data_IF_380795449624
#
_entry.id   IF_380795449624
#
_cell.length_a   1.000
_cell.length_b   1.000
_cell.length_c   1.000
_cell.angle_alpha   90.00
_cell.angle_beta   90.00
_cell.angle_gamma   90.00
#
_symmetry.space_group_name_H-M   'P 1'
#
loop_
_entity.id
_entity.type
_entity.pdbx_description
1 polymer ?
#
# COMPACT_ATOMS: atom_id res chain seq x y z
N UNK A 1 -10.50 -25.88 -1.78
CA UNK A 1 -11.63 -24.72 -1.19
C UNK A 1 -11.32 -24.10 -2.18
N UNK A 2 -12.47 -23.26 -2.28
CA UNK A 2 -12.98 -21.56 -3.77
C UNK A 2 -13.26 -20.92 -2.35
N UNK A 3 -11.58 -19.45 -2.78
CA UNK A 3 -11.77 -18.37 -1.68
C UNK A 3 -13.10 -18.18 -2.63
N UNK A 4 -14.05 -17.91 -1.91
CA UNK A 4 -15.26 -16.99 -2.00
C UNK A 4 -14.78 -15.46 -1.95
N UNK A 5 -14.51 -14.99 -3.20
CA UNK A 5 -13.88 -13.33 -3.12
C UNK A 5 -15.05 -12.04 -2.19
N UNK A 6 -14.19 -11.46 -2.32
CA UNK A 6 -14.51 -9.94 -1.54
C UNK A 6 -15.81 -9.74 -2.18
N UNK A 7 -16.55 -9.31 -0.67
CA UNK A 7 -18.08 -8.69 -1.04
C UNK A 7 -18.31 -8.19 -2.10
N UNK A 8 -19.40 -8.78 -3.71
CA UNK A 8 -19.83 -7.24 -4.09
C UNK A 8 -20.26 -6.49 -3.95
N UNK A 9 -20.37 -5.82 -2.75
CA UNK A 9 -21.09 -4.79 -2.20
C UNK A 9 -20.14 -3.76 -1.86
N UNK A 10 -18.46 -4.09 -1.61
CA UNK A 10 -17.66 -2.95 -1.35
C UNK A 10 -17.47 -2.27 -3.13
N UNK A 11 -17.48 -3.56 -4.21
CA UNK A 11 -17.01 -2.61 -5.85
C UNK A 11 -17.95 -1.85 -5.97
N UNK A 12 -19.02 -2.63 -5.63
CA UNK A 12 -20.66 -1.82 -5.98
C UNK A 12 -20.98 -0.60 -5.16
N UNK A 13 -20.12 -0.33 -4.05
CA UNK A 13 -20.54 1.26 -3.51
C UNK A 13 -19.32 1.72 -4.19
N UNK A 14 -18.72 1.28 -4.75
CA UNK A 14 -17.18 2.32 -4.97
C UNK A 14 -17.36 2.64 -6.63
N UNK A 15 -18.14 1.46 -7.52
CA UNK A 15 -18.83 1.92 -8.93
C UNK A 15 -20.40 3.06 -8.75
N UNK A 16 -21.01 2.69 -7.37
CA UNK A 16 -22.16 3.51 -6.85
C UNK A 16 -21.77 4.93 -6.80
N UNK A 17 -20.42 5.21 -5.92
CA UNK A 17 -20.32 6.52 -5.73
C UNK A 17 -19.58 7.35 -6.95
N UNK A 18 -18.47 6.84 -7.87
CA UNK A 18 -18.48 6.96 -9.26
C UNK A 18 -19.58 7.74 -10.34
N UNK A 19 -20.75 6.46 -10.14
CA UNK A 19 -22.01 7.11 -10.51
C UNK A 19 -22.37 8.01 -10.05
N UNK A 20 -23.00 8.20 -8.99
CA UNK A 20 -23.32 9.78 -8.50
C UNK A 20 -22.41 11.17 -8.71
N UNK A 21 -21.25 10.96 -9.04
CA UNK A 21 -20.15 11.94 -9.25
C UNK A 21 -20.27 12.28 -11.06
N UNK A 22 -20.91 11.76 -11.66
CA UNK A 22 -20.91 11.80 -13.00
C UNK A 22 -22.15 12.26 -13.69
N UNK A 23 -23.18 12.71 -12.93
CA UNK A 23 -24.15 13.59 -12.91
C UNK A 23 -25.02 12.56 -14.74
N UNK A 24 -25.97 11.86 -14.29
CA UNK A 24 -26.70 11.58 -15.24
C UNK A 24 -27.09 11.73 -16.56
N UNK A 25 -27.44 10.64 -17.36
CA UNK A 25 -28.01 10.44 -18.21
C UNK A 25 -27.86 9.43 -19.10
N UNK A 26 -28.76 7.71 -18.93
CA UNK A 26 -29.27 6.55 -19.80
C UNK A 26 -27.89 5.75 -19.68
N UNK A 27 -26.84 5.87 -19.91
CA UNK A 27 -25.31 5.43 -20.34
C UNK A 27 -25.05 4.48 -18.62
N UNK A 28 -25.29 4.73 -17.95
CA UNK A 28 -25.41 4.05 -16.43
C UNK A 28 -25.80 2.59 -16.67
N UNK A 29 -27.14 2.84 -16.69
CA UNK A 29 -27.42 1.25 -16.67
C UNK A 29 -26.68 0.36 -17.61
N UNK A 30 -26.34 0.51 -18.77
CA UNK A 30 -25.51 -0.60 -20.19
C UNK A 30 -24.13 -0.59 -19.56
N UNK A 31 -23.69 0.45 -18.48
CA UNK A 31 -22.28 0.14 -18.78
C UNK A 31 -21.85 -0.89 -17.66
N UNK A 32 -23.51 -0.41 -16.37
CA UNK A 32 -23.00 -1.34 -14.88
C UNK A 32 -23.30 -2.77 -15.29
N UNK A 33 -24.44 -3.01 -16.35
CA UNK A 33 -24.79 -4.46 -17.06
C UNK A 33 -23.58 -5.10 -17.67
N UNK A 34 -22.82 -4.36 -18.33
CA UNK A 34 -21.60 -4.91 -19.13
C UNK A 34 -20.45 -4.89 -18.27
N UNK A 35 -20.05 -4.24 -17.31
CA UNK A 35 -19.48 -4.17 -15.77
C UNK A 35 -19.80 -5.79 -15.24
N UNK A 36 -21.14 -6.07 -14.75
CA UNK A 36 -21.53 -6.94 -14.15
C UNK A 36 -21.76 -8.27 -14.74
N UNK A 37 -21.50 -7.74 -16.17
CA UNK A 37 -21.70 -9.20 -17.17
C UNK A 37 -20.35 -10.09 -17.55
N UNK A 38 -19.02 -8.55 -17.20
CA UNK A 38 -17.75 -9.02 -17.20
C UNK A 38 -17.21 -9.52 -16.23
N UNK A 39 -17.36 -8.99 -14.96
CA UNK A 39 -17.33 -9.93 -13.83
C UNK A 39 -17.82 -11.36 -13.38
N UNK A 40 -18.54 -11.54 -13.86
CA UNK A 40 -19.45 -12.41 -13.87
C UNK A 40 -18.47 -13.91 -15.02
N UNK A 41 -18.50 -13.29 -16.27
CA UNK A 41 -17.94 -13.87 -17.03
C UNK A 41 -16.21 -14.03 -16.71
N UNK A 42 -15.39 -13.52 -16.06
CA UNK A 42 -14.25 -13.69 -15.78
C UNK A 42 -14.41 -14.25 -14.48
N UNK A 43 -15.29 -14.35 -13.73
CA UNK A 43 -15.16 -15.09 -12.33
C UNK A 43 -15.67 -16.71 -13.15
N UNK A 44 -16.23 -17.08 -14.19
CA UNK A 44 -15.98 -18.72 -14.79
C UNK A 44 -14.60 -18.60 -15.04
N UNK A 45 -13.94 -18.10 -15.42
CA UNK A 45 -12.86 -18.63 -16.00
C UNK A 45 -11.61 -18.42 -15.29
N UNK A 46 -11.07 -19.24 -14.14
CA UNK A 46 -10.07 -19.41 -13.48
C UNK A 46 -10.45 -21.19 -12.53
N UNK A 47 -10.51 -21.84 -12.82
CA UNK A 47 -10.06 -22.87 -11.47
C UNK A 47 -9.52 -23.81 -11.74
N UNK A 48 -7.95 -23.78 -12.14
CA UNK A 48 -7.08 -24.87 -12.66
C UNK A 48 -6.32 -25.04 -11.63
N UNK A 49 -6.72 -25.64 -10.54
CA UNK A 49 -5.75 -26.22 -9.53
C UNK A 49 -4.33 -26.54 -9.96
N UNK A 50 -3.32 -26.18 -10.06
CA UNK A 50 -2.33 -26.41 -10.64
C UNK A 50 -1.15 -26.55 -9.05
N UNK A 51 -1.04 -27.88 -8.74
CA UNK A 51 -0.16 -28.72 -8.16
C UNK A 51 1.51 -27.95 -8.53
N UNK A 52 1.61 -27.01 -7.91
CA UNK A 52 3.15 -26.41 -8.06
C UNK A 52 4.32 -27.62 -7.37
N UNK A 53 4.84 -28.23 -7.75
CA UNK A 53 6.27 -29.15 -7.82
C UNK A 53 7.18 -27.96 -8.28
N UNK A 54 7.65 -27.32 -7.13
CA UNK A 54 8.68 -25.89 -7.43
C UNK A 54 10.14 -26.81 -7.93
N UNK A 55 10.25 -27.75 -9.26
CA UNK A 55 11.62 -27.51 -9.82
C UNK A 55 11.97 -25.86 -9.83
N UNK A 56 13.25 -26.18 -9.09
CA UNK A 56 14.10 -24.41 -9.18
C UNK A 56 14.88 -24.55 -10.89
N UNK A 57 14.18 -23.80 -11.63
CA UNK A 57 14.95 -23.49 -12.79
C UNK A 57 15.93 -22.30 -12.28
N UNK A 58 17.05 -21.68 -11.98
CA UNK A 58 17.61 -20.87 -11.99
C UNK A 58 17.56 -19.55 -12.26
N UNK A 59 16.96 -18.71 -11.84
CA UNK A 59 17.11 -17.83 -12.15
C UNK A 59 18.24 -16.81 -12.57
N UNK A 60 18.00 -16.25 -14.04
CA UNK A 60 19.11 -15.40 -14.59
C UNK A 60 18.64 -13.98 -14.01
N UNK A 61 18.79 -13.65 -12.26
CA UNK A 61 18.65 -12.04 -12.25
C UNK A 61 19.74 -11.73 -12.57
N UNK A 62 19.98 -10.25 -13.14
CA UNK A 62 20.82 -9.61 -13.36
C UNK A 62 21.59 -9.14 -11.91
N UNK A 63 22.97 -9.96 -11.56
CA UNK A 63 23.41 -9.60 -10.54
C UNK A 63 23.15 -8.22 -9.78
N UNK A 64 22.87 -8.35 -8.55
CA UNK A 64 22.62 -6.86 -8.01
C UNK A 64 21.18 -6.20 -8.35
N UNK A 65 20.36 -6.55 -9.20
CA UNK A 65 19.02 -6.01 -9.47
C UNK A 65 17.80 -6.24 -7.78
N UNK A 66 17.47 -4.70 -7.66
CA UNK A 66 16.47 -4.46 -6.89
C UNK A 66 15.53 -3.95 -6.77
N UNK A 67 14.48 -4.45 -6.18
CA UNK A 67 13.31 -4.00 -6.24
C UNK A 67 12.98 -2.74 -5.88
N UNK A 68 11.83 -1.66 -6.26
CA UNK A 68 12.40 -0.28 -6.15
C UNK A 68 11.25 0.00 -5.46
N UNK A 69 10.48 -0.56 -3.97
CA UNK A 69 9.91 -0.47 -3.09
C UNK A 69 11.24 -0.21 -1.78
N UNK A 70 10.88 1.11 -1.24
CA UNK A 70 11.90 1.17 0.27
C UNK A 70 10.95 1.90 1.20
N UNK A 71 11.28 1.34 2.02
CA UNK A 71 10.70 1.96 3.14
C UNK A 71 12.17 2.17 4.73
N UNK A 72 11.49 2.91 5.53
CA UNK A 72 12.85 3.21 6.61
C UNK A 72 11.90 3.55 8.07
N UNK A 73 12.16 2.83 9.42
CA UNK A 73 11.59 3.34 10.20
C UNK A 73 11.74 4.55 10.82
N UNK A 74 10.84 5.48 12.00
CA UNK A 74 11.30 6.65 12.01
C UNK A 74 11.53 6.69 14.20
N UNK A 75 12.37 6.87 14.74
CA UNK A 75 13.27 7.31 14.15
C UNK A 75 14.46 6.53 12.78
N UNK A 76 14.87 6.84 11.57
CA UNK A 76 15.92 6.00 10.43
C UNK A 76 16.53 4.81 11.14
N UNK A 77 16.65 3.69 10.87
CA UNK A 77 17.78 2.39 11.48
C UNK A 77 18.41 2.20 10.12
N UNK A 78 18.05 2.74 9.11
CA UNK A 78 18.75 2.80 7.24
C UNK A 78 17.37 1.97 6.51
N UNK A 79 17.73 2.51 5.18
CA UNK A 79 17.21 1.56 4.11
C UNK A 79 16.74 0.32 4.38
N UNK A 80 15.30 0.00 4.35
CA UNK A 80 14.60 -1.01 4.06
C UNK A 80 14.28 -1.37 2.56
N UNK A 81 14.48 -2.87 2.19
CA UNK A 81 13.85 -3.18 1.28
C UNK A 81 12.57 -3.91 1.12
N UNK A 82 12.03 -3.69 0.13
CA UNK A 82 10.77 -4.98 0.14
C UNK A 82 11.55 -6.42 -0.75
N UNK A 83 10.04 -7.11 -0.48
CA UNK A 83 10.49 -8.54 -1.43
C UNK A 83 11.78 -9.46 -0.79
N UNK A 84 12.12 -8.79 0.31
CA UNK A 84 13.60 -9.54 1.03
C UNK A 84 12.92 -11.11 1.41
N UNK A 85 13.82 -11.98 1.64
CA UNK A 85 13.35 -13.52 2.26
C UNK A 85 13.57 -13.36 3.81
N UNK A 86 13.87 -12.02 4.68
CA UNK A 86 13.94 -11.91 5.76
C UNK A 86 13.18 -10.81 6.50
N UNK A 87 12.43 -10.91 7.77
CA UNK A 87 11.65 -9.58 8.11
C UNK A 87 12.69 -8.78 8.44
N UNK A 88 12.43 -7.40 8.51
CA UNK A 88 13.04 -6.00 9.30
C UNK A 88 12.70 -6.08 10.83
N UNK A 89 13.57 -6.02 11.69
CA UNK A 89 13.44 -6.15 13.01
C UNK A 89 13.37 -4.82 13.85
N UNK A 90 12.62 -4.02 14.12
CA UNK A 90 12.72 -2.95 15.06
C UNK A 90 11.86 -2.86 16.59
N UNK A 91 12.55 -2.28 17.92
CA UNK A 91 11.92 -1.82 18.56
C UNK A 91 12.51 -0.44 19.34
N UNK A 92 11.12 -0.17 20.24
CA UNK A 92 11.41 0.92 20.50
C UNK A 92 10.69 1.15 22.03
N UNK A 93 10.62 1.75 22.93
CA UNK A 93 9.67 1.64 24.64
C UNK A 93 8.66 0.92 24.24
N UNK A 94 8.07 1.31 23.40
CA UNK A 94 6.59 0.51 23.13
C UNK A 94 6.38 -1.01 23.16
N UNK A 95 7.33 -1.24 22.13
CA UNK A 95 7.33 -2.54 21.25
C UNK A 95 8.24 -3.30 20.70
N UNK A 96 8.46 -4.54 20.16
CA UNK A 96 9.29 -5.24 20.10
C UNK A 96 8.53 -5.53 18.73
N UNK A 97 8.94 -4.81 17.04
CA UNK A 97 8.31 -5.44 15.87
C UNK A 97 8.79 -6.59 15.04
N UNK A 98 8.43 -6.67 13.86
CA UNK A 98 8.90 -7.49 12.55
C UNK A 98 8.37 -7.05 12.06
N UNK A 99 8.61 -6.94 10.60
CA UNK A 99 7.74 -6.27 9.72
C UNK A 99 8.48 -6.60 7.99
N UNK A 100 7.29 -7.17 7.42
CA UNK A 100 7.79 -7.71 6.12
C UNK A 100 6.78 -6.80 4.72
N UNK A 101 7.37 -6.51 4.29
CA UNK A 101 6.64 -6.46 2.66
C UNK A 101 6.57 -6.50 1.82
N UNK A 102 5.71 -7.35 0.99
CA UNK A 102 5.84 -8.27 0.02
C UNK A 102 4.94 -7.31 -1.39
N UNK A 103 5.38 -7.49 -2.44
CA UNK A 103 4.86 -7.18 -3.64
C UNK A 103 4.94 -8.09 -4.84
N UNK A 104 4.16 -7.48 -5.75
CA UNK A 104 4.14 -8.00 -7.39
C UNK A 104 5.68 -7.30 -7.81
N UNK A 105 6.20 -7.36 -8.79
CA UNK A 105 6.95 -6.67 -9.93
C UNK A 105 5.89 -6.10 -10.51
N UNK A 106 5.13 -5.01 -10.10
CA UNK A 106 4.38 -4.19 -11.25
C UNK A 106 4.90 -3.49 -12.79
N UNK A 107 5.89 -2.87 -12.03
CA UNK A 107 7.59 -2.44 -13.29
C UNK A 107 8.00 -3.45 -13.99
N UNK A 108 7.96 -4.21 -13.68
CA UNK A 108 8.17 -5.31 -14.55
C UNK A 108 7.90 -6.94 -15.10
N UNK A 109 6.72 -6.71 -16.37
CA UNK A 109 5.56 -7.59 -16.41
C UNK A 109 5.87 -8.78 -17.12
N UNK A 110 7.53 -9.04 -17.50
CA UNK A 110 8.03 -10.48 -17.82
C UNK A 110 8.28 -11.13 -16.33
N UNK A 111 8.98 -10.28 -14.97
CA UNK A 111 8.98 -11.13 -14.03
C UNK A 111 7.82 -11.38 -13.27
N UNK A 112 6.63 -10.64 -13.75
CA UNK A 112 5.06 -10.88 -13.09
C UNK A 112 4.43 -12.00 -14.00
N UNK A 113 5.06 -12.53 -14.90
CA UNK A 113 4.19 -12.91 -16.10
C UNK A 113 5.22 -14.68 -15.56
N UNK A 114 6.46 -14.77 -15.28
CA UNK A 114 7.33 -15.62 -15.08
C UNK A 114 7.61 -16.20 -13.67
N UNK A 115 6.35 -15.49 -12.76
CA UNK A 115 6.63 -15.61 -11.19
C UNK A 115 7.92 -15.44 -10.80
N UNK A 116 8.81 -15.06 -11.53
CA UNK A 116 10.13 -14.86 -11.38
C UNK A 116 10.67 -13.47 -9.96
N UNK A 117 9.76 -14.16 -8.72
CA UNK A 117 10.15 -12.87 -7.80
C UNK A 117 9.63 -13.65 -6.29
N UNK A 118 10.72 -12.73 -5.14
CA UNK A 118 10.28 -13.27 -4.28
C UNK A 118 8.56 -13.25 -3.37
N UNK A 119 8.10 -14.41 -3.17
CA UNK A 119 6.46 -14.84 -2.89
C UNK A 119 5.62 -14.37 -3.92
N UNK A 120 6.30 -14.98 -4.97
CA UNK A 120 5.06 -15.15 -6.12
C UNK A 120 4.06 -16.30 -5.97
N UNK A 121 4.78 -17.32 -4.93
CA UNK A 121 3.82 -18.32 -4.16
C UNK A 121 2.81 -17.58 -3.69
N UNK A 122 3.17 -16.93 -3.00
CA UNK A 122 2.13 -15.84 -2.37
C UNK A 122 0.55 -14.76 -3.22
N UNK A 123 1.24 -14.07 -3.96
CA UNK A 123 0.76 -12.95 -4.37
C UNK A 123 0.50 -13.04 -6.24
N UNK A 124 0.79 -14.05 -6.95
CA UNK A 124 0.97 -14.60 -8.13
C UNK A 124 -0.69 -14.97 -8.52
N UNK A 125 -1.10 -14.17 -9.22
CA UNK A 125 -2.64 -14.39 -9.87
C UNK A 125 -3.54 -13.90 -8.75
N UNK A 126 -3.36 -13.50 -7.64
CA UNK A 126 -4.00 -12.85 -7.02
C UNK A 126 -4.48 -11.10 -7.13
N UNK A 127 -5.22 -10.31 -6.70
CA UNK A 127 -6.30 -8.90 -6.90
C UNK A 127 -5.42 -8.28 -6.29
N UNK A 128 -4.55 -8.72 -4.78
CA UNK A 128 -3.86 -7.68 -4.22
C UNK A 128 -2.25 -7.53 -5.03
N UNK A 129 -1.53 -6.59 -5.08
CA UNK A 129 -0.50 -6.22 -5.58
C UNK A 129 0.52 -6.26 -4.97
N UNK A 130 0.20 -5.75 -3.32
CA UNK A 130 1.31 -5.85 -2.52
C UNK A 130 0.32 -6.34 -1.08
N UNK A 131 1.37 -6.94 0.13
CA UNK A 131 0.87 -6.72 1.46
C UNK A 131 2.17 -6.68 2.34
N UNK A 132 1.53 -5.87 3.64
CA UNK A 132 2.42 -5.56 4.65
C UNK A 132 2.33 -6.73 5.87
N UNK A 133 2.99 -6.97 6.43
CA UNK A 133 2.76 -7.96 7.74
C UNK A 133 3.76 -7.16 8.81
N UNK A 134 2.82 -7.00 10.17
CA UNK A 134 3.46 -6.52 11.20
C UNK A 134 3.39 -7.82 12.02
N UNK A 135 4.61 -8.13 12.92
CA UNK A 135 4.26 -9.18 14.12
C UNK A 135 4.70 -8.13 15.26
N UNK A 136 4.05 -8.07 16.28
CA UNK A 136 4.30 -6.87 17.14
C UNK A 136 4.36 -7.48 18.42
N UNK A 137 5.08 -7.73 19.66
CA UNK A 137 5.25 -7.66 20.98
C UNK A 137 5.12 -6.53 21.68
N UNK A 138 3.87 -6.44 22.49
CA UNK A 138 3.83 -5.41 23.36
C UNK A 138 5.20 -5.31 24.60
N UNK A 139 6.01 -4.19 24.91
CA UNK A 139 6.41 -3.69 26.30
C UNK A 139 5.50 -2.83 26.89
N UNK A 140 4.54 -2.29 26.46
CA UNK A 140 3.78 -1.14 27.24
C UNK A 140 2.58 -1.48 26.55
N UNK A 141 1.14 -1.73 27.21
CA UNK A 141 -0.18 -2.02 26.63
C UNK A 141 -0.77 -0.49 26.63
N UNK A 142 -1.55 -0.32 25.14
CA UNK A 142 -1.72 1.34 24.59
C UNK A 142 -2.72 1.36 26.11
N UNK A 143 -2.83 2.78 26.64
CA UNK A 143 -3.67 3.16 26.91
C UNK A 143 -4.92 3.98 26.86
N UNK A 144 -4.90 4.31 25.35
CA UNK A 144 -6.55 4.58 24.71
C UNK A 144 -6.31 3.65 23.18
N UNK A 145 -6.92 4.15 23.03
CA UNK A 145 -7.28 3.60 21.26
C UNK A 145 -6.64 3.78 20.21
N UNK A 146 -5.84 2.44 19.66
CA UNK A 146 -4.77 2.58 18.59
C UNK A 146 -5.45 2.83 16.93
N UNK A 147 -4.94 3.82 16.59
CA UNK A 147 -5.11 4.44 14.86
C UNK A 147 -3.95 3.38 14.28
N UNK A 148 -4.54 3.13 13.15
CA UNK A 148 -4.08 2.56 12.02
C UNK A 148 -4.12 3.38 10.81
N UNK A 149 -2.96 3.99 10.22
CA UNK A 149 -3.22 4.32 8.95
C UNK A 149 -1.83 5.30 8.08
N UNK A 150 -1.86 6.16 7.43
CA UNK A 150 -1.30 7.23 6.71
C UNK A 150 -0.95 8.61 7.09
N UNK A 151 0.21 9.27 7.50
CA UNK A 151 0.29 10.55 7.35
C UNK A 151 1.23 11.00 6.18
N UNK A 152 1.21 12.26 6.14
CA UNK A 152 1.96 13.05 4.92
C UNK A 152 2.57 14.06 6.10
N UNK A 153 4.20 13.95 6.64
CA UNK A 153 4.76 14.77 6.83
C UNK A 153 4.37 16.42 6.27
N UNK A 154 4.38 16.68 5.23
CA UNK A 154 3.92 18.09 4.83
C UNK A 154 2.65 18.23 3.98
N UNK A 155 2.17 19.60 4.60
CA UNK A 155 0.73 20.28 3.96
C UNK A 155 1.22 20.32 2.30
N UNK A 156 0.25 20.00 1.54
CA UNK A 156 0.46 20.05 0.54
C UNK A 156 -1.18 21.18 0.09
N UNK A 157 -0.33 21.97 -0.73
CA UNK A 157 -1.68 22.67 -1.25
C UNK A 157 -2.24 21.96 -2.19
N UNK A 158 -3.32 21.21 -2.05
CA UNK A 158 -3.97 20.54 -3.33
C UNK A 158 -4.78 21.50 -3.82
N UNK A 159 -4.61 21.09 -5.73
CA UNK A 159 -5.35 21.79 -6.38
C UNK A 159 -7.45 21.81 -6.18
N UNK A 160 -7.83 22.84 -6.59
CA UNK A 160 -9.38 22.64 -5.75
C UNK A 160 -10.15 21.59 -6.35
N UNK A 161 -9.82 20.40 -7.83
CA UNK A 161 -10.17 19.18 -8.34
C UNK A 161 -9.50 18.79 -7.38
N UNK A 162 -8.28 18.20 -7.42
CA UNK A 162 -7.73 17.38 -6.27
C UNK A 162 -8.27 17.05 -5.24
N UNK A 163 -9.11 18.61 -3.73
CA UNK A 163 -9.77 18.50 -2.93
C UNK A 163 -11.09 18.03 -3.49
N UNK A 164 -12.06 18.69 -4.13
CA UNK A 164 -13.10 17.97 -4.48
C UNK A 164 -13.11 16.21 -4.73
N UNK A 165 -12.07 15.97 -5.24
CA UNK A 165 -11.90 14.26 -6.01
C UNK A 165 -11.65 13.64 -4.75
N UNK A 166 -11.05 14.16 -3.39
CA UNK A 166 -10.50 13.69 -2.26
C UNK A 166 -12.25 13.85 -1.15
N UNK A 167 -12.50 14.72 -1.71
CA UNK A 167 -13.59 14.97 -0.73
C UNK A 167 -14.62 13.54 -0.95
N UNK A 168 -14.98 13.55 -2.10
CA UNK A 168 -16.00 12.13 -2.92
C UNK A 168 -15.24 11.35 -2.10
N UNK A 169 -13.92 10.74 -2.24
CA UNK A 169 -13.36 9.48 -1.77
C UNK A 169 -13.46 9.34 -0.36
N UNK A 170 -13.34 10.22 0.75
CA UNK A 170 -13.40 10.38 1.74
C UNK A 170 -14.83 10.35 1.90
N UNK A 171 -15.87 10.71 1.45
CA UNK A 171 -17.37 10.38 1.77
C UNK A 171 -17.56 8.75 1.48
N UNK A 172 -17.20 8.17 0.83
CA UNK A 172 -17.26 7.24 0.17
C UNK A 172 -16.47 5.74 0.89
N UNK A 173 -15.44 6.15 1.60
CA UNK A 173 -14.86 5.78 2.67
C UNK A 173 -15.41 5.37 3.84
N UNK A 174 -16.30 6.74 3.91
CA UNK A 174 -17.03 6.56 5.17
C UNK A 174 -18.14 5.78 5.26
N UNK A 175 -19.27 5.98 4.11
CA UNK A 175 -19.93 4.70 3.80
C UNK A 175 -19.89 3.55 4.24
N UNK A 176 -18.29 3.09 4.29
CA UNK A 176 -17.88 1.42 4.25
C UNK A 176 -17.67 1.28 5.75
N UNK A 177 -16.24 2.43 5.85
CA UNK A 177 -15.61 1.71 7.05
C UNK A 177 -16.64 2.38 8.33
N UNK A 178 -17.52 3.58 8.06
CA UNK A 178 -18.16 4.29 9.31
C UNK A 178 -17.07 5.87 9.62
N UNK A 179 -16.94 5.50 11.28
CA UNK A 179 -16.34 6.57 11.46
C UNK A 179 -14.63 6.08 11.44
N UNK A 180 -13.93 6.96 10.76
CA UNK A 180 -12.22 7.49 10.97
C UNK A 180 -12.00 8.66 10.84
N UNK A 181 -10.90 8.88 11.61
CA UNK A 181 -10.09 10.43 11.46
C UNK A 181 -9.09 10.82 10.37
N UNK A 182 -9.77 12.19 9.74
CA UNK A 182 -8.87 12.62 8.80
C UNK A 182 -8.98 13.97 8.84
N UNK A 183 -7.31 14.40 8.30
CA UNK A 183 -7.09 15.55 8.24
C UNK A 183 -6.28 16.08 7.14
N UNK A 184 -6.84 17.14 6.36
CA UNK A 184 -5.90 18.00 5.08
C UNK A 184 -4.53 18.05 6.04
N UNK A 185 -4.52 18.41 6.97
CA UNK A 185 -3.19 19.20 7.29
C UNK A 185 -3.76 20.37 7.70
N UNK A 186 -2.49 21.15 8.11
CA UNK A 186 -2.55 22.34 8.30
C UNK A 186 -1.61 22.93 7.36
N UNK A 187 -1.90 24.08 7.36
CA UNK A 187 -0.80 25.36 6.58
C UNK A 187 -0.06 25.76 7.74
N UNK A 188 1.78 25.20 7.26
CA UNK A 188 2.39 25.86 8.62
C UNK A 188 2.10 27.74 8.10
N UNK A 189 1.52 28.34 7.49
CA UNK A 189 1.58 29.66 7.42
C UNK A 189 0.40 30.06 7.63
N UNK A 190 -0.78 29.60 8.02
CA UNK A 190 -2.09 29.82 8.69
C UNK A 190 -1.78 29.35 9.83
N UNK A 191 -1.28 28.75 10.59
CA UNK A 191 -0.39 28.16 12.17
C UNK A 191 -0.07 29.72 12.72
N UNK A 192 -0.48 29.40 14.08
CA UNK A 192 -0.07 30.76 15.21
C UNK A 192 1.35 30.31 15.29
N UNK A 193 2.27 31.19 15.22
CA UNK A 193 4.01 30.86 15.66
C UNK A 193 4.07 30.19 16.51
N UNK A 194 4.58 29.28 16.61
CA UNK A 194 4.68 28.33 18.14
C UNK A 194 3.84 27.11 18.37
N UNK A 195 3.11 27.00 17.87
CA UNK A 195 2.05 26.15 18.16
C UNK A 195 2.34 25.16 16.75
N UNK A 196 2.29 23.63 17.52
CA UNK A 196 2.28 22.20 16.33
C UNK A 196 1.80 22.69 15.02
N UNK A 197 1.88 22.18 14.02
CA UNK A 197 1.27 21.89 12.83
C UNK A 197 0.80 20.66 12.73
N UNK A 198 -0.99 20.16 12.17
CA UNK A 198 -1.21 19.15 12.60
C UNK A 198 -0.61 18.96 10.93
N UNK A 199 -0.29 17.18 10.71
CA UNK A 199 0.31 16.57 9.49
C UNK A 199 -1.09 16.09 8.72
N UNK A 200 -1.23 16.33 7.10
CA UNK A 200 -2.47 15.14 6.40
C UNK A 200 -2.18 13.49 7.43
N UNK A 201 -3.52 13.56 7.72
CA UNK A 201 -3.84 12.22 8.55
C UNK A 201 -4.82 11.48 8.09
N UNK A 202 -4.71 10.20 7.90
CA UNK A 202 -5.98 9.57 7.26
C UNK A 202 -5.65 8.27 8.54
N UNK A 203 -6.78 8.19 9.29
CA UNK A 203 -6.25 6.79 10.16
C UNK A 203 -7.54 6.26 10.23
N UNK A 204 -7.83 4.77 10.02
CA UNK A 204 -8.70 4.12 10.74
C UNK A 204 -8.64 3.16 11.44
N UNK A 205 -9.91 2.73 11.77
CA UNK A 205 -9.80 1.56 13.62
C UNK A 205 -9.02 0.20 13.19
N UNK A 206 -8.38 -0.40 14.08
CA UNK A 206 -7.39 -1.70 13.31
C UNK A 206 -8.15 -2.88 12.88
N UNK A 207 -9.18 -2.77 12.75
CA UNK A 207 -10.53 -3.81 12.19
C UNK A 207 -9.64 -3.75 10.86
N UNK A 208 -9.20 -2.78 9.90
CA UNK A 208 -9.33 -2.45 8.64
C UNK A 208 -7.80 -3.20 8.54
N UNK A 209 -7.12 -3.96 8.95
CA UNK A 209 -6.49 -4.92 8.81
C UNK A 209 -7.43 -6.31 7.94
N UNK A 210 -6.70 -6.74 7.31
CA UNK A 210 -7.39 -7.95 6.75
C UNK A 210 -7.34 -9.14 7.05
N UNK A 211 -5.83 -9.33 7.99
CA UNK A 211 -6.26 -10.45 9.13
C UNK A 211 -5.44 -10.17 10.13
N UNK A 212 -5.72 -10.79 11.42
CA UNK A 212 -4.81 -10.95 12.47
C UNK A 212 -4.72 -12.35 13.12
N UNK A 213 -3.55 -12.26 13.54
CA UNK A 213 -3.19 -13.85 14.18
C UNK A 213 -3.11 -13.52 16.01
N UNK A 214 -3.03 -14.12 16.69
CA UNK A 214 -2.54 -13.80 18.04
C UNK A 214 -2.26 -15.22 18.58
N UNK A 215 -0.94 -15.22 19.10
CA UNK A 215 -0.05 -16.13 19.83
C UNK A 215 0.42 -15.88 20.94
N UNK A 216 0.97 -16.99 21.36
CA UNK A 216 1.94 -17.08 22.61
C UNK A 216 3.38 -16.73 22.10
N UNK A 217 4.30 -15.85 23.00
CA UNK A 217 5.78 -15.84 23.14
C UNK A 217 6.09 -17.28 22.61
N UNK A 218 6.96 -16.93 20.94
CA UNK A 218 7.65 -18.62 20.73
C UNK A 218 7.03 -19.42 19.86
N UNK A 219 5.35 -19.21 19.88
CA UNK A 219 4.05 -19.99 19.44
C UNK A 219 3.99 -19.40 18.33
N UNK A 220 4.61 -18.01 18.09
CA UNK A 220 3.99 -17.01 16.89
C UNK A 220 4.41 -17.59 15.36
N UNK A 221 3.69 -17.57 14.36
CA UNK A 221 3.90 -17.88 12.81
C UNK A 221 4.83 -17.33 12.27
N UNK A 222 5.82 -18.05 12.03
CA UNK A 222 6.78 -17.27 11.06
C UNK A 222 6.05 -16.64 9.85
N UNK A 223 7.06 -15.08 10.01
CA UNK A 223 5.74 -13.57 9.52
C UNK A 223 6.41 -13.91 7.62
N UNK A 224 7.77 -14.44 7.66
CA UNK A 224 7.64 -14.85 5.87
C UNK A 224 6.98 -16.20 5.40
N UNK A 225 6.43 -17.07 6.38
CA UNK A 225 5.87 -18.34 5.92
C UNK A 225 3.86 -18.00 5.21
N UNK A 226 3.26 -18.97 5.37
CA UNK A 226 2.02 -18.80 4.70
C UNK A 226 0.97 -18.76 5.73
N UNK A 227 0.64 -17.57 5.97
CA UNK A 227 -0.45 -17.85 6.80
C UNK A 227 -2.05 -17.64 6.68
N UNK A 228 -2.32 -18.40 5.35
CA UNK A 228 -3.56 -18.49 4.94
C UNK A 228 -4.61 -19.58 5.97
N UNK A 229 -3.90 -20.08 6.52
CA UNK A 229 -5.06 -21.31 8.01
C UNK A 229 -4.61 -21.10 9.11
N UNK A 230 -4.07 -19.50 9.63
CA UNK A 230 -3.61 -18.87 10.87
C UNK A 230 -4.66 -17.73 11.54
N UNK A 231 -4.98 -17.89 12.22
CA UNK A 231 -5.61 -16.30 12.72
C UNK A 231 -7.24 -16.39 12.22
N UNK A 232 -7.46 -15.59 11.91
CA UNK A 232 -8.80 -14.88 11.61
C UNK A 232 -8.58 -13.83 10.36
N UNK A 233 -9.15 -13.89 9.16
CA UNK A 233 -9.01 -13.35 8.50
C UNK A 233 -11.23 -12.76 8.07
N UNK A 234 -11.01 -10.92 7.51
CA UNK A 234 -11.87 -10.00 7.81
C UNK A 234 -12.78 -10.90 6.45
N UNK A 235 -12.33 -11.41 5.37
CA UNK A 235 -13.14 -11.91 4.48
C UNK A 235 -14.03 -13.13 4.91
N UNK A 236 -13.35 -13.75 6.10
CA UNK A 236 -14.41 -14.78 6.31
C UNK A 236 -15.54 -14.93 7.36
N UNK A 237 -15.84 -13.70 7.58
CA UNK A 237 -16.87 -13.08 7.88
C UNK A 237 -16.86 -11.37 9.11
N UNK A 238 -17.24 -10.48 8.43
CA UNK A 238 -16.88 -9.30 8.63
C UNK A 238 -17.19 -8.92 10.35
N UNK A 239 -18.60 -9.12 10.40
CA UNK A 239 -19.30 -9.08 11.85
C UNK A 239 -18.23 -10.05 13.26
N UNK A 240 -18.32 -11.18 13.04
CA UNK A 240 -16.87 -11.96 13.77
C UNK A 240 -15.99 -11.70 13.65
N UNK A 241 -15.27 -10.80 13.19
CA UNK A 241 -13.88 -10.37 12.87
C UNK A 241 -13.58 -9.59 13.01
N UNK A 242 -14.38 -8.07 13.33
CA UNK A 242 -14.56 -7.10 13.80
C UNK A 242 -14.81 -7.54 15.60
N UNK A 243 -15.83 -8.35 15.95
CA UNK A 243 -15.87 -8.58 17.36
C UNK A 243 -14.87 -9.26 17.80
N UNK A 244 -14.34 -10.12 17.12
CA UNK A 244 -12.87 -10.71 17.66
C UNK A 244 -11.53 -9.62 18.07
N UNK A 245 -11.41 -9.05 16.56
CA UNK A 245 -10.25 -8.05 16.82
C UNK A 245 -10.49 -6.82 18.63
N UNK A 246 -11.81 -6.38 18.01
CA UNK A 246 -12.38 -5.69 19.41
C UNK A 246 -11.82 -5.99 20.99
N UNK A 247 -12.54 -7.44 20.99
CA UNK A 247 -11.75 -8.36 22.06
C UNK A 247 -10.36 -8.18 21.86
N UNK A 248 -9.63 -8.59 21.09
CA UNK A 248 -7.99 -8.28 21.24
C UNK A 248 -7.61 -7.45 21.56
N UNK A 249 -8.11 -6.15 20.94
CA UNK A 249 -7.45 -4.89 21.53
C UNK A 249 -8.20 -4.29 22.66
N UNK A 250 -9.44 -4.79 23.20
CA UNK A 250 -9.33 -4.10 24.75
C UNK A 250 -8.65 -5.37 25.55
N UNK A 251 -8.05 -6.62 25.51
CA UNK A 251 -7.37 -7.58 26.51
C UNK A 251 -5.89 -7.78 25.69
N UNK A 252 -5.29 -6.29 24.91
CA UNK A 252 -3.80 -6.33 24.82
C UNK A 252 -3.03 -6.83 26.25
N UNK A 253 -2.04 -7.84 25.54
CA UNK A 253 -0.96 -8.13 26.50
C UNK A 253 0.29 -8.22 26.05
N UNK A 254 1.21 -7.77 27.04
CA UNK A 254 2.20 -8.30 26.81
C UNK A 254 2.97 -9.79 26.91
N UNK A 255 2.17 -10.16 27.10
CA UNK A 255 2.96 -12.07 26.89
C UNK A 255 1.93 -12.68 25.68
N UNK A 256 1.97 -11.62 24.83
CA UNK A 256 1.00 -12.16 23.14
C UNK A 256 1.79 -11.57 22.30
N UNK A 257 1.67 -12.27 21.20
CA UNK A 257 2.65 -11.71 20.05
C UNK A 257 1.08 -11.52 19.12
N UNK A 258 1.44 -10.03 18.30
CA UNK A 258 0.07 -9.76 17.59
C UNK A 258 0.45 -9.72 15.96
N UNK A 259 0.06 -10.37 14.99
CA UNK A 259 0.49 -10.48 13.88
C UNK A 259 -0.63 -9.95 13.27
N UNK A 260 -0.76 -8.88 12.62
CA UNK A 260 -1.80 -8.36 11.29
C UNK A 260 -1.08 -8.05 10.30
N UNK A 261 -2.29 -8.24 9.30
CA UNK A 261 -1.74 -8.56 7.46
C UNK A 261 -2.51 -7.22 7.14
N UNK A 262 -2.22 -6.13 5.91
CA UNK A 262 -2.36 -5.81 5.66
C UNK A 262 -2.43 -5.57 3.90
N UNK A 263 -3.65 -5.70 2.76
CA UNK A 263 -3.45 -6.25 1.35
C UNK A 263 -4.99 -5.19 1.35
N UNK A 264 -5.83 -5.16 1.84
CA UNK A 264 -7.00 -4.74 1.25
C UNK A 264 -7.38 -4.19 0.23
N UNK A 265 -6.47 -2.70 0.34
CA UNK A 265 -6.56 -1.35 -0.38
C UNK A 265 -5.14 -1.95 -1.51
N UNK A 266 -4.27 -2.73 -1.36
CA UNK A 266 -3.49 -3.31 -2.21
C UNK A 266 -4.07 -3.31 -3.77
N UNK A 267 -5.13 -3.70 -4.12
CA UNK A 267 -5.44 -3.96 -5.56
C UNK A 267 -6.03 -2.81 -6.32
N UNK A 268 -5.57 -1.78 -5.53
CA UNK A 268 -6.17 0.05 -5.82
C UNK A 268 -4.77 0.61 -5.77
N UNK A 269 -3.95 0.58 -5.28
CA UNK A 269 -2.52 1.14 -4.33
C UNK A 269 -1.56 0.70 -5.51
N UNK A 270 -1.10 1.10 -6.41
CA UNK A 270 0.57 0.65 -6.29
C UNK A 270 1.57 1.50 -5.82
N UNK A 271 1.88 0.66 -5.41
CA UNK A 271 3.08 1.59 -4.27
C UNK A 271 4.41 1.21 -4.84
N UNK A 272 4.29 0.64 -6.20
CA UNK A 272 6.11 0.58 -6.71
C UNK A 272 6.25 1.56 -7.95
N UNK A 273 4.75 1.88 -8.69
CA UNK A 273 4.69 2.67 -9.81
C UNK A 273 3.90 3.89 -9.16
N UNK A 274 4.03 4.25 -7.92
CA UNK A 274 2.88 5.19 -7.55
C UNK A 274 1.54 6.26 -7.84
N UNK A 275 0.95 5.10 -8.09
CA UNK A 275 -0.03 4.79 -8.60
C UNK A 275 -1.51 4.43 -8.10
N UNK A 276 -2.65 4.86 -8.63
CA UNK A 276 -4.00 4.65 -8.16
C UNK A 276 -4.41 3.75 -9.51
N UNK A 277 -4.89 2.57 -9.33
CA UNK A 277 -5.71 1.58 -10.01
C UNK A 277 -6.50 1.27 -9.67
N UNK A 278 -7.70 1.27 -10.91
CA UNK A 278 -8.63 0.19 -10.97
C UNK A 278 -10.42 1.48 -10.19
N UNK A 279 -9.65 2.39 -9.87
CA UNK A 279 -10.62 3.68 -9.76
C UNK A 279 -11.36 4.09 -10.94
N UNK A 280 -10.85 4.20 -12.66
CA UNK A 280 -11.13 4.24 -13.52
C UNK A 280 -10.84 3.17 -14.32
N UNK A 281 -11.85 2.57 -15.32
CA UNK A 281 -11.53 1.00 -15.76
C UNK A 281 -10.68 1.55 -17.26
N UNK A 282 -9.19 0.65 -16.62
CA UNK A 282 -8.29 1.27 -18.24
C UNK A 282 -7.35 1.98 -17.70
N UNK A 283 -7.56 3.09 -16.53
CA UNK A 283 -6.85 4.32 -16.17
C UNK A 283 -5.79 4.32 -15.05
N UNK A 284 -4.39 4.31 -15.19
CA UNK A 284 -3.79 4.57 -14.13
C UNK A 284 -3.82 6.14 -13.27
N UNK A 285 -3.67 6.55 -12.08
CA UNK A 285 -3.52 7.76 -11.55
C UNK A 285 -2.84 8.36 -10.66
N UNK A 286 -1.20 8.67 -11.18
CA UNK A 286 -0.27 9.16 -10.09
C UNK A 286 -0.57 9.48 -8.84
N UNK A 287 -0.37 8.97 -7.65
CA UNK A 287 -0.82 10.10 -6.27
C UNK A 287 -0.51 10.99 -5.97
N UNK A 288 0.59 11.20 -6.74
CA UNK A 288 0.67 13.05 -6.55
C UNK A 288 -0.43 14.09 -7.22
N UNK A 289 -1.47 13.32 -8.06
CA UNK A 289 -2.35 14.07 -8.80
C UNK A 289 -3.78 14.27 -6.85
N UNK A 290 -3.09 13.42 -6.34
CA UNK A 290 -4.08 13.53 -4.57
C UNK A 290 -3.29 14.08 -3.80
N UNK A 291 -2.09 14.82 -3.93
CA UNK A 291 -1.10 15.28 -2.97
C UNK A 291 -0.32 14.11 -1.92
N UNK A 292 -0.62 12.91 -2.85
CA UNK A 292 0.22 11.95 -1.54
C UNK A 292 1.94 11.90 -2.59
N UNK A 293 2.57 13.01 -2.23
CA UNK A 293 3.93 12.96 -2.56
C UNK A 293 4.53 11.59 -1.72
N UNK A 294 6.24 10.73 -2.20
CA UNK A 294 6.63 10.35 -1.55
C UNK A 294 7.40 11.45 -0.25
N UNK A 295 8.03 10.95 0.68
CA UNK A 295 7.44 9.46 1.53
C UNK A 295 5.71 9.36 2.11
N UNK A 296 5.10 8.14 2.11
CA UNK A 296 4.06 8.36 2.61
C UNK A 296 4.35 7.58 4.26
N UNK A 297 4.02 8.11 5.64
CA UNK A 297 4.17 7.36 6.74
C UNK A 297 3.64 6.36 6.85
N UNK A 298 3.38 4.94 7.04
CA UNK A 298 2.45 4.57 7.79
C UNK A 298 2.73 4.20 9.25
N UNK A 299 1.81 4.76 10.13
CA UNK A 299 1.88 4.33 11.33
C UNK A 299 0.51 3.64 12.00
N UNK A 300 0.78 3.06 13.38
CA UNK A 300 0.35 2.40 14.05
C UNK A 300 0.82 3.72 15.73
N UNK A 301 -0.64 4.04 16.37
CA UNK A 301 -0.75 4.78 17.06
C UNK A 301 -1.25 5.19 18.27
N UNK A 302 -0.68 5.14 19.33
CA UNK A 302 -2.62 5.59 20.06
C UNK A 302 -1.85 7.41 20.22
N UNK A 303 -3.55 8.11 21.04
CA UNK A 303 -3.41 9.55 21.02
C UNK A 303 -3.55 9.13 22.85
N UNK A 304 -3.26 10.41 23.72
CA UNK A 304 -3.98 10.39 24.57
C UNK A 304 -5.48 10.42 24.91
N UNK A 305 -6.19 9.70 25.78
CA UNK A 305 -7.53 9.55 25.30
C UNK A 305 -8.26 11.28 25.78
N UNK A 306 -9.53 11.54 26.91
CA UNK A 306 -9.71 12.61 26.04
C UNK A 306 -8.98 14.08 26.72
N UNK A 307 -8.81 14.33 25.43
CA UNK A 307 -8.62 15.89 25.08
C UNK A 307 -8.92 16.82 24.63
N UNK A 308 -9.04 18.12 24.76
CA UNK A 308 -10.11 18.99 24.24
C UNK A 308 -9.62 19.09 22.64
N UNK A 309 -8.39 19.22 22.72
CA UNK A 309 -8.15 19.62 21.11
C UNK A 309 -7.86 17.93 20.41
N UNK A 310 -8.70 17.92 19.72
CA UNK A 310 -8.72 16.83 18.65
C UNK A 310 -8.17 16.72 17.91
N UNK A 311 -7.12 17.30 17.52
CA UNK A 311 -5.93 17.44 16.58
C UNK A 311 -5.08 16.48 16.55
N UNK A 312 -4.68 15.35 15.85
CA UNK A 312 -3.71 14.35 15.56
C UNK A 312 -2.08 14.93 16.01
N UNK A 313 -1.81 15.61 16.65
CA UNK A 313 -0.55 16.58 16.53
C UNK A 313 0.58 15.62 16.75
N UNK A 314 1.97 15.40 15.97
CA UNK A 314 2.87 14.40 16.29
C UNK A 314 3.55 14.65 17.59
N UNK A 315 3.44 16.02 18.66
CA UNK A 315 3.94 15.55 19.87
C UNK A 315 2.97 14.67 20.77
N UNK A 316 2.21 14.61 20.71
CA UNK A 316 0.62 14.08 21.21
C UNK A 316 0.44 12.34 20.60
N UNK A 317 1.49 11.49 19.74
CA UNK A 317 1.41 10.68 18.71
C UNK A 317 2.64 9.58 19.68
N UNK A 318 1.63 8.42 20.49
CA UNK A 318 2.45 7.36 21.03
C UNK A 318 2.72 6.10 19.49
N UNK A 319 3.74 6.56 19.09
CA UNK A 319 4.02 5.11 18.21
C UNK A 319 4.66 3.94 18.32
N UNK A 320 3.75 3.15 17.98
CA UNK A 320 4.19 1.54 17.84
C UNK A 320 4.65 1.36 16.39
N UNK A 321 4.23 1.60 15.67
CA UNK A 321 5.29 1.74 14.62
C UNK A 321 4.78 3.03 13.92
N UNK A 322 6.24 3.47 13.40
CA UNK A 322 6.27 4.50 11.86
C UNK A 322 7.17 4.47 11.07
N UNK A 323 6.72 4.09 10.08
CA UNK A 323 7.40 3.93 8.70
C UNK A 323 7.36 4.79 7.59
N UNK A 324 8.23 5.33 7.03
CA UNK A 324 8.14 6.21 5.90
C UNK A 324 8.39 4.89 4.68
N UNK A 325 7.86 5.16 4.06
CA UNK A 325 7.41 4.22 2.47
C UNK A 325 7.81 5.37 0.99
N UNK A 326 8.54 4.55 0.24
CA UNK A 326 8.61 5.24 -0.96
C UNK A 326 8.83 4.45 -1.98
N UNK A 327 8.91 4.80 -3.31
CA UNK A 327 9.35 3.69 -4.33
C UNK A 327 10.84 4.32 -5.53
N UNK A 328 11.59 4.46 -5.49
CA UNK A 328 12.94 4.57 -6.13
C UNK A 328 12.52 5.20 -7.59
N UNK A 329 11.50 4.56 -8.15
CA UNK A 329 10.93 5.40 -9.45
C UNK A 329 10.52 6.47 -9.24
N UNK A 330 10.16 6.77 -8.43
CA UNK A 330 9.02 8.13 -7.72
C UNK A 330 9.96 8.52 -6.33
N UNK A 331 10.92 8.61 -6.09
CA UNK A 331 11.57 9.24 -4.66
C UNK A 331 11.33 10.57 -4.02
N UNK A 332 11.28 10.41 -3.34
CA UNK A 332 11.40 12.02 -2.13
C UNK A 332 12.49 12.72 -2.81
N UNK A 333 11.75 13.82 -2.64
CA UNK A 333 13.07 15.11 -3.04
C UNK A 333 14.15 14.57 -1.75
N UNK A 334 15.37 14.67 -2.26
CA UNK A 334 16.43 14.70 -1.53
C UNK A 334 16.97 15.42 -0.79
N UNK A 335 16.54 16.55 0.00
CA UNK A 335 16.61 17.30 1.37
C UNK A 335 15.60 16.17 2.07
N UNK A 336 14.23 15.97 2.08
CA UNK A 336 13.85 15.09 2.76
C UNK A 336 14.05 13.89 2.88
N UNK A 337 14.68 13.32 2.15
CA UNK A 337 15.11 12.00 1.98
C UNK A 337 16.35 12.00 2.82
N UNK A 338 17.31 13.26 2.78
CA UNK A 338 18.50 13.45 3.69
C UNK A 338 17.91 13.75 5.52
N UNK A 339 16.66 14.62 5.46
CA UNK A 339 15.81 14.09 7.04
C UNK A 339 15.75 13.43 7.19
N UNK A 340 15.26 12.53 6.95
CA UNK A 340 14.29 10.91 7.15
C UNK A 340 15.72 10.13 7.93
N UNK A 341 16.45 9.67 6.92
CA UNK A 341 17.57 8.44 6.73
C UNK A 341 19.01 9.18 6.90
N UNK A 342 19.23 10.47 7.61
CA UNK A 342 20.56 11.17 7.44
C UNK A 342 21.22 10.77 5.93
N UNK A 343 22.41 11.97 6.31
CA UNK A 343 23.56 11.64 4.84
C UNK A 343 23.52 10.61 4.36
N UNK A 344 23.09 9.98 3.00
CA UNK A 344 23.62 8.97 2.30
C UNK A 344 25.29 9.24 1.83
N UNK A 345 25.90 8.05 2.04
CA UNK A 345 26.83 7.94 1.33
C UNK A 345 26.21 7.74 -0.32
N UNK A 346 26.52 8.96 -1.16
CA UNK A 346 26.05 8.75 -2.83
C UNK A 346 27.20 8.32 -3.53
N UNK A 347 27.08 6.21 -3.53
CA UNK A 347 28.39 5.87 -4.09
C UNK A 347 28.32 6.91 -5.56
N UNK A 348 29.81 7.54 -5.92
CA UNK A 348 29.53 8.23 -7.42
C UNK A 348 28.45 7.66 -8.34
N UNK A 349 28.17 8.01 -8.75
CA UNK A 349 26.99 7.32 -9.81
C UNK A 349 27.72 7.25 -11.25
N UNK A 350 27.67 6.20 -11.49
CA UNK A 350 28.71 5.79 -12.99
C UNK A 350 27.52 5.59 -13.50
N UNK A 351 27.16 7.14 -14.53
CA UNK A 351 26.27 7.08 -15.16
C UNK A 351 26.63 6.46 -16.65
N UNK A 352 25.75 5.44 -16.77
CA UNK A 352 26.30 4.34 -17.89
C UNK A 352 26.02 5.62 -19.42
N UNK A 353 27.52 5.69 -19.71
CA UNK A 353 27.68 6.69 -21.07
C UNK A 353 26.92 5.41 -21.89
N UNK A 354 25.14 6.15 -22.27
CA UNK A 354 24.74 5.95 -23.29
C UNK A 354 25.87 6.34 -24.66
N UNK A 355 26.41 5.68 -24.79
CA UNK A 355 26.68 5.34 -26.32
C UNK A 355 25.37 5.89 -27.24
N UNK A 356 25.20 7.33 -27.39
CA UNK A 356 24.04 7.05 -28.57
C UNK A 356 25.25 6.55 -30.16
N UNK A 357 25.16 5.53 -30.36
CA UNK A 357 25.22 4.37 -31.34
C UNK A 357 24.30 4.80 -32.75
N UNK A 358 24.53 6.58 -32.95
CA UNK A 358 24.07 6.25 -34.44
C UNK A 358 24.07 5.06 -34.94
N UNK A 359 22.42 5.06 -35.39
CA UNK A 359 22.66 3.82 -36.48
C UNK A 359 22.42 4.90 -37.48
N UNK A 360 23.10 5.24 -38.64
CA UNK A 360 23.10 5.36 -39.71
C UNK A 360 22.99 4.34 -40.84
N UNK A 361 21.82 4.63 -40.73
CA UNK A 361 20.82 4.25 -41.75
C UNK A 361 20.95 4.19 -43.41
N UNK A 362 22.09 3.55 -43.41
CA UNK A 362 22.24 3.48 -45.31
C UNK A 362 21.79 3.59 -45.70
N UNK A 363 20.89 4.88 -46.62
CA UNK A 363 19.66 4.68 -47.91
C UNK A 363 20.84 3.82 -49.08
N UNK A 364 20.52 2.82 -49.80
CA UNK A 364 20.60 1.72 -50.40
C UNK A 364 19.63 1.30 -51.30
N UNK A 365 19.55 1.61 -52.19
CA UNK A 365 18.99 1.16 -53.78
C UNK A 365 17.65 0.33 -53.76
N UNK A 366 16.32 1.18 -54.42
CA UNK A 366 15.71 0.51 -55.23
C UNK A 366 15.05 2.11 -56.08
N UNK A 367 15.43 1.94 -58.01
CA UNK A 367 14.93 2.99 -58.60
C UNK A 367 13.72 1.54 -59.68
N UNK A 368 12.71 2.01 -59.79
CA UNK A 368 11.96 1.12 -61.01
C UNK A 368 11.34 2.74 -61.75
N UNK A 369 11.42 2.72 -63.16
CA UNK A 369 10.40 2.85 -63.53
C UNK A 369 8.92 3.51 -63.80
N UNK A 370 9.20 4.50 -64.48
CA UNK A 370 7.29 4.56 -65.02
C UNK A 370 7.47 5.70 -66.45
N UNK A 371 6.88 4.50 -67.74
CA UNK A 371 6.82 5.09 -68.82
C UNK A 371 5.44 4.63 -68.96
N UNK A 372 5.01 5.93 -69.84
CA UNK A 372 3.26 6.07 -70.43
C UNK A 372 2.12 5.72 -69.22
N UNK A 373 0.76 6.90 -69.92
CA UNK A 373 0.50 7.69 -70.59
C UNK A 373 0.73 8.81 -70.87
#
# INVERSE_FOLDING_TARGET
MSEKGTSPLFLTLLILVIFVVLGSSYFGLAALVLVLAYQWSSSQKGSVQTKSQQQSKASVHPQGYQDPLRWSFLPSNGVQRANTLESTKYENDLCELKCLAMHRPTHELWREASSDYPYAWHLHGRKRLWEIRVQMRLKQVPSSKLYFGIELPDCEAASTTARQMKAVLIRAIQGVIGDFYYSDGEDPAEVTPGEEVEPSTFVMPLWTFDQFVVSEVGEEPEITGDLSNVGMRRSDGLKAYVKELQKCVEHFSKDKVYTFCIWGVSQFLDCIRWEARGIFPGMAVNFSRFGLKPPLNIAIYEMPGDHPDARHLRSRKRYYLNVAMWSTLQPPEKKKLEELIGPQEVAPETRPRHTLRSMDVFACCSGLTTAYL
#
